data_IF_330978777324
#
_entry.id   IF_330978777324
#
_cell.length_a   1.000
_cell.length_b   1.000
_cell.length_c   1.000
_cell.angle_alpha   90.00
_cell.angle_beta   90.00
_cell.angle_gamma   90.00
#
_symmetry.space_group_name_H-M   'P 1'
#
loop_
_entity.id
_entity.type
_entity.pdbx_description
1 polymer ?
#
# COMPACT_ATOMS: atom_id res chain seq x y z
N UNK A 1 16.00 -4.22 8.44
CA UNK A 1 15.33 -5.32 8.44
C UNK A 1 13.84 -5.19 7.73
N UNK A 2 13.58 -4.97 6.63
CA UNK A 2 12.09 -4.02 5.82
C UNK A 2 11.24 -5.44 5.73
N UNK A 3 11.81 -6.65 4.99
CA UNK A 3 10.99 -7.55 4.68
C UNK A 3 10.16 -8.61 6.34
N UNK A 4 11.26 -8.30 7.04
CA UNK A 4 10.47 -8.64 8.50
C UNK A 4 9.20 -8.16 9.11
N UNK A 5 9.82 -6.82 9.28
CA UNK A 5 8.29 -5.92 9.48
C UNK A 5 7.63 -6.13 8.74
N UNK A 6 7.44 -6.62 7.19
CA UNK A 6 6.11 -6.87 6.61
C UNK A 6 5.58 -8.63 6.86
N UNK A 7 6.17 -8.94 7.95
CA UNK A 7 5.75 -10.40 8.67
C UNK A 7 6.63 -11.24 7.80
N UNK A 8 7.72 -10.98 6.97
CA UNK A 8 8.18 -12.28 6.55
C UNK A 8 9.37 -12.80 7.49
N UNK A 9 9.96 -14.09 7.61
CA UNK A 9 10.65 -14.73 8.44
C UNK A 9 11.19 -15.73 7.88
N UNK A 10 12.49 -15.97 8.18
CA UNK A 10 13.62 -17.23 7.82
C UNK A 10 12.86 -18.83 8.41
N UNK A 11 12.73 -19.53 7.79
CA UNK A 11 12.08 -20.55 7.76
C UNK A 11 13.01 -21.75 7.55
N UNK A 12 14.47 -21.84 7.79
CA UNK A 12 15.79 -22.59 7.67
C UNK A 12 15.81 -23.11 6.53
N UNK A 13 15.62 -22.15 5.58
CA UNK A 13 15.61 -22.81 4.03
C UNK A 13 17.22 -21.93 3.47
N UNK A 14 18.10 -22.11 3.13
CA UNK A 14 19.41 -21.90 2.53
C UNK A 14 19.82 -21.86 1.04
N UNK A 15 19.85 -20.61 0.16
CA UNK A 15 20.31 -21.23 -1.04
C UNK A 15 21.28 -21.97 -1.42
N UNK A 16 21.09 -22.63 -2.36
CA UNK A 16 22.16 -23.56 -2.09
C UNK A 16 23.83 -23.11 -2.87
N UNK A 17 23.43 -22.12 -3.71
CA UNK A 17 24.68 -21.48 -4.69
C UNK A 17 25.14 -20.01 -4.02
N UNK A 18 24.51 -19.41 -3.31
CA UNK A 18 25.06 -17.71 -2.97
C UNK A 18 24.78 -18.31 -1.15
N UNK A 19 23.88 -19.25 -0.82
CA UNK A 19 23.91 -18.67 0.70
C UNK A 19 23.09 -18.33 1.56
N UNK A 20 22.50 -17.49 0.74
CA UNK A 20 21.08 -16.93 1.14
C UNK A 20 20.12 -17.59 1.86
N UNK A 21 19.42 -16.59 2.41
CA UNK A 21 18.54 -17.26 3.35
C UNK A 21 17.48 -16.99 3.11
N UNK A 22 16.32 -17.66 2.60
CA UNK A 22 14.97 -18.03 2.24
C UNK A 22 13.79 -17.41 3.45
N UNK A 23 13.21 -15.87 2.59
CA UNK A 23 12.67 -15.79 3.71
C UNK A 23 10.98 -16.02 3.48
N UNK A 24 9.94 -16.16 4.08
CA UNK A 24 8.32 -16.43 3.93
C UNK A 24 7.52 -16.17 5.06
N UNK A 25 6.27 -15.95 4.52
CA UNK A 25 5.14 -15.43 5.52
C UNK A 25 4.03 -16.01 4.98
N UNK A 26 2.70 -16.02 5.62
CA UNK A 26 1.96 -16.36 5.55
C UNK A 26 0.97 -14.64 5.12
N UNK A 27 -0.02 -14.89 3.80
CA UNK A 27 -0.52 -13.85 3.16
C UNK A 27 -0.91 -12.89 4.09
N UNK A 28 -1.97 -13.68 5.47
CA UNK A 28 -2.85 -13.46 6.35
C UNK A 28 -1.47 -11.91 7.20
N UNK A 29 0.02 -12.22 7.48
CA UNK A 29 0.78 -11.87 7.79
C UNK A 29 1.63 -11.00 7.54
N UNK A 30 1.26 -10.81 6.05
CA UNK A 30 1.84 -9.64 5.58
C UNK A 30 1.20 -8.27 5.85
N UNK A 31 2.04 -7.51 6.49
CA UNK A 31 1.54 -5.96 7.04
C UNK A 31 0.58 -5.22 6.15
N UNK A 32 1.26 -5.13 4.78
CA UNK A 32 0.64 -4.49 4.09
C UNK A 32 -0.53 -4.97 3.00
N UNK A 33 -0.77 -6.37 3.12
CA UNK A 33 -1.83 -7.21 2.72
C UNK A 33 -2.98 -6.86 3.95
N UNK A 34 -2.40 -7.21 4.83
CA UNK A 34 -3.58 -7.09 6.26
C UNK A 34 -4.30 -5.85 6.52
N UNK A 35 -3.33 -4.82 6.52
CA UNK A 35 -3.90 -3.19 7.47
C UNK A 35 -4.25 -2.23 5.89
N UNK A 36 -3.83 -2.96 4.74
CA UNK A 36 -4.34 -2.06 3.47
C UNK A 36 -5.74 -2.19 3.75
N UNK A 37 -7.03 -1.18 3.51
CA UNK A 37 -8.13 -0.89 3.41
C UNK A 37 -8.44 -0.45 2.48
N UNK A 38 -10.00 -0.73 1.70
CA UNK A 38 -10.64 -0.19 0.78
C UNK A 38 -11.41 1.16 0.84
N UNK A 39 -11.16 2.19 0.25
CA UNK A 39 -12.03 3.44 0.32
C UNK A 39 -12.26 4.37 -1.07
N UNK A 40 -12.96 4.98 -0.85
CA UNK A 40 -13.16 6.12 -2.56
C UNK A 40 -12.30 6.88 -2.32
N UNK A 41 -11.92 7.00 -3.38
CA UNK A 41 -10.27 8.32 -3.55
C UNK A 41 -11.04 9.32 -4.23
N UNK A 42 -10.88 10.94 -3.45
CA UNK A 42 -11.67 11.81 -3.73
C UNK A 42 -10.42 13.09 -4.07
N UNK A 43 -10.44 13.22 -5.20
CA UNK A 43 -9.78 14.94 -5.07
C UNK A 43 -10.21 16.30 -4.37
N UNK A 44 -9.37 16.61 -4.03
CA UNK A 44 -8.83 17.78 -3.23
C UNK A 44 -7.91 18.05 -2.62
N UNK A 45 -8.00 19.12 -1.47
CA UNK A 45 -6.85 19.43 -0.53
C UNK A 45 -6.33 18.55 0.55
N UNK A 46 -4.92 17.94 0.28
CA UNK A 46 -4.08 17.17 1.08
C UNK A 46 -3.09 18.01 1.66
N UNK A 47 -3.36 19.15 2.34
CA UNK A 47 -2.27 20.50 3.01
C UNK A 47 -2.88 19.54 4.83
N UNK A 48 -1.16 19.16 4.85
CA UNK A 48 -1.30 18.36 6.60
C UNK A 48 -1.14 17.28 6.78
N UNK A 49 -1.14 16.36 5.87
CA UNK A 49 -1.46 15.02 6.46
C UNK A 49 -0.74 13.65 5.94
N UNK A 50 -1.08 12.49 6.44
CA UNK A 50 -0.19 11.39 6.65
C UNK A 50 0.52 10.74 5.29
N UNK A 51 1.57 10.23 5.44
CA UNK A 51 2.14 9.81 4.26
C UNK A 51 1.71 8.18 3.84
N UNK A 52 0.97 7.27 3.07
CA UNK A 52 -0.01 6.65 2.85
C UNK A 52 0.46 5.64 1.09
N UNK A 53 0.30 4.63 1.48
CA UNK A 53 0.55 3.69 -0.40
C UNK A 53 -0.51 3.70 -0.48
N UNK A 54 -1.12 3.97 -1.75
CA UNK A 54 -2.52 4.57 -2.44
C UNK A 54 -2.09 3.40 -3.72
N UNK A 55 -3.36 2.56 -3.78
CA UNK A 55 -3.52 1.96 -5.29
C UNK A 55 -4.94 1.54 -5.81
N UNK A 56 -4.71 1.12 -7.34
CA UNK A 56 -5.93 1.50 -8.21
C UNK A 56 -7.02 0.31 -7.92
N UNK A 57 -6.19 -0.98 -7.20
CA UNK A 57 -6.76 -2.02 -6.52
C UNK A 57 -7.14 -2.73 -8.33
N UNK A 58 -6.72 -2.89 -9.00
CA UNK A 58 -6.87 -3.49 -10.65
C UNK A 58 -5.53 -4.35 -10.74
N UNK A 59 -5.93 -5.28 -11.29
CA UNK A 59 -5.05 -6.39 -11.72
C UNK A 59 -4.04 -5.98 -13.04
N UNK A 60 -4.73 -5.64 -14.17
CA UNK A 60 -4.96 -5.12 -15.34
C UNK A 60 -4.20 -3.35 -15.15
N UNK A 61 -3.46 -2.79 -15.44
CA UNK A 61 -3.36 -1.51 -14.95
C UNK A 61 -3.16 -0.99 -14.35
N UNK A 62 -2.24 -2.24 -13.02
CA UNK A 62 -2.14 -1.81 -11.60
C UNK A 62 -1.19 -0.80 -11.92
N UNK A 63 -1.70 0.76 -10.83
CA UNK A 63 -0.77 1.28 -10.44
C UNK A 63 -0.25 1.77 -9.00
N UNK A 64 0.37 2.13 -7.98
CA UNK A 64 0.90 2.37 -6.78
C UNK A 64 1.45 3.74 -6.75
N UNK A 65 1.05 4.65 -5.71
CA UNK A 65 2.09 5.44 -5.65
C UNK A 65 2.24 5.75 -3.91
N UNK A 66 3.13 6.53 -3.50
CA UNK A 66 3.67 6.46 -1.87
C UNK A 66 3.29 8.27 -2.06
N UNK A 67 2.05 8.61 -1.20
CA UNK A 67 1.77 9.97 -1.40
C UNK A 67 1.37 11.06 -0.02
N UNK A 68 1.40 12.00 0.31
CA UNK A 68 0.26 12.44 1.28
C UNK A 68 -0.89 12.31 1.10
N UNK A 69 -1.86 11.69 2.05
CA UNK A 69 -3.23 11.41 1.88
C UNK A 69 -4.09 12.00 3.39
N UNK A 70 -5.12 12.78 2.47
CA UNK A 70 -6.30 12.83 4.40
C UNK A 70 -6.93 11.23 4.15
N UNK A 71 -6.68 10.72 5.29
CA UNK A 71 -7.80 9.22 5.64
C UNK A 71 -8.54 9.87 6.24
N UNK A 72 -10.02 9.55 5.93
CA UNK A 72 -10.95 9.58 7.27
C UNK A 72 -11.44 8.04 7.10
N UNK A 73 -12.65 8.27 7.67
CA UNK A 73 -13.24 6.70 7.99
C UNK A 73 -14.18 6.35 6.89
N UNK A 74 -14.21 7.46 6.21
CA UNK A 74 -15.11 7.39 4.70
C UNK A 74 -14.49 7.31 3.63
N UNK A 75 -13.51 7.86 3.59
CA UNK A 75 -12.42 8.19 1.89
C UNK A 75 -11.44 8.78 2.11
N UNK A 76 -10.29 8.73 1.24
CA UNK A 76 -8.99 9.03 0.78
C UNK A 76 -9.32 10.72 0.14
N UNK A 77 -8.53 11.83 0.56
CA UNK A 77 -8.56 12.63 0.20
C UNK A 77 -7.32 12.92 -0.40
N UNK A 78 -7.29 13.26 -1.59
CA UNK A 78 -5.83 13.20 -2.46
C UNK A 78 -6.02 14.38 -3.72
N UNK A 79 -4.28 14.93 -3.76
CA UNK A 79 -4.10 15.86 -5.01
C UNK A 79 -4.97 15.23 -5.96
N UNK A 80 -5.83 16.11 -7.04
CA UNK A 80 -6.39 15.29 -8.27
C UNK A 80 -4.94 15.03 -8.98
N UNK A 81 -3.80 15.04 -8.91
CA UNK A 81 -2.71 14.59 -9.97
C UNK A 81 -2.55 12.90 -9.28
N UNK A 82 -2.94 12.84 -8.34
CA UNK A 82 -2.57 11.50 -7.96
C UNK A 82 -3.97 10.59 -8.44
N UNK A 83 -5.19 10.98 -8.89
CA UNK A 83 -5.95 9.90 -9.13
C UNK A 83 -5.47 10.02 -10.99
N UNK A 84 -5.17 11.00 -11.40
CA UNK A 84 -4.25 10.80 -12.59
C UNK A 84 -3.40 9.81 -12.86
N UNK A 85 -2.44 10.15 -11.69
CA UNK A 85 -1.04 9.25 -11.64
C UNK A 85 -1.44 7.89 -11.62
N UNK A 86 -2.85 7.34 -10.91
CA UNK A 86 -3.57 5.86 -10.20
C UNK A 86 -4.27 5.71 -11.67
N UNK A 87 -4.58 5.96 -12.61
CA UNK A 87 -5.82 6.45 -13.67
C UNK A 87 -7.26 5.80 -13.47
N UNK A 88 -7.67 6.55 -12.26
CA UNK A 88 -9.21 6.41 -11.06
C UNK A 88 -9.31 7.91 -11.65
N UNK A 89 -10.92 7.58 -11.36
CA UNK A 89 -12.28 8.24 -11.58
C UNK A 89 -12.00 8.92 -10.34
N UNK A 90 -12.75 10.19 -9.72
CA UNK A 90 -13.04 11.00 -8.53
C UNK A 90 -14.29 9.90 -7.88
N UNK A 91 -14.06 9.60 -6.89
CA UNK A 91 -15.10 8.58 -6.12
C UNK A 91 -14.48 7.16 -6.12
N UNK A 92 -14.14 6.97 -7.25
CA UNK A 92 -13.55 5.05 -6.92
C UNK A 92 -12.66 4.70 -5.94
N UNK A 93 -13.17 3.53 -6.06
CA UNK A 93 -12.93 2.98 -4.49
C UNK A 93 -11.00 2.07 -5.45
N UNK A 94 -10.25 2.56 -4.13
CA UNK A 94 -8.65 2.05 -4.57
C UNK A 94 -8.75 1.42 -3.09
N UNK A 95 -7.09 1.31 -2.97
CA UNK A 95 -6.67 0.26 -1.53
C UNK A 95 -5.40 1.54 -0.72
N UNK A 96 -5.86 1.69 0.44
CA UNK A 96 -5.14 2.92 1.17
C UNK A 96 -4.16 2.23 1.74
N UNK A 97 -2.86 1.65 2.40
CA UNK A 97 -2.15 1.61 3.60
C UNK A 97 -1.63 3.17 4.00
N UNK A 98 -2.27 3.58 5.27
CA UNK A 98 -1.08 4.45 5.92
C UNK A 98 0.17 4.10 6.67
N UNK A 99 1.03 4.83 6.81
CA UNK A 99 2.63 4.19 7.58
C UNK A 99 2.80 4.94 8.65
N UNK A 100 1.05 4.70 9.97
CA UNK A 100 1.24 4.83 11.08
C UNK A 100 2.85 4.52 11.75
N UNK A 101 3.45 5.08 12.90
CA UNK A 101 4.89 4.56 12.83
C UNK A 101 4.59 4.01 14.72
#
# INVERSE_FOLDING_TARGET
RFLEREGLRFEGVIDIFDGGPLLATRIEDTRTVRDSIGLPFLAGDAHGEERAMLSNGRVEGFRCTLVQARITPDAVIVAPQVLEALEMEDGQTGRVRSFDV
#
